data_IF_393131747861
#
_entry.id   IF_393131747861
#
_cell.length_a   1.000
_cell.length_b   1.000
_cell.length_c   1.000
_cell.angle_alpha   90.00
_cell.angle_beta   90.00
_cell.angle_gamma   90.00
#
_symmetry.space_group_name_H-M   'P 1'
#
loop_
_entity.id
_entity.type
_entity.pdbx_description
1 polymer ?
#
# COMPACT_ATOMS: atom_id res chain seq x y z
N UNK A 1 -31.78 9.71 -2.59
CA UNK A 1 -32.49 8.46 -1.74
C UNK A 1 -33.44 7.48 -2.58
N UNK A 2 -34.17 7.82 -2.99
CA UNK A 2 -35.16 6.88 -3.37
C UNK A 2 -34.55 5.34 -4.35
N UNK A 3 -33.27 5.92 -4.80
CA UNK A 3 -32.37 4.33 -5.84
C UNK A 3 -31.61 3.32 -4.69
N UNK A 4 -31.51 3.53 -2.84
CA UNK A 4 -30.60 2.81 -2.25
C UNK A 4 -31.46 2.05 -1.39
N UNK A 5 -33.28 1.73 -1.30
CA UNK A 5 -34.12 1.14 -1.04
C UNK A 5 -34.39 0.14 -1.76
N UNK A 6 -34.04 -0.93 -2.04
CA UNK A 6 -34.42 -2.03 -3.10
C UNK A 6 -34.21 -3.47 -2.36
N UNK A 7 -33.19 -3.25 -1.22
CA UNK A 7 -32.67 -4.74 -0.82
C UNK A 7 -32.72 -4.93 0.93
N UNK A 8 -33.44 -5.73 1.29
CA UNK A 8 -33.03 -6.11 2.75
C UNK A 8 -33.53 -5.15 3.62
N UNK A 9 -34.34 -6.09 4.95
CA UNK A 9 -35.54 -5.06 5.97
C UNK A 9 -34.32 -4.22 6.92
N UNK A 10 -32.71 -4.58 6.80
CA UNK A 10 -31.92 -3.83 7.82
C UNK A 10 -31.55 -2.44 7.04
N UNK A 11 -31.01 -2.89 5.82
CA UNK A 11 -30.64 -1.95 4.58
C UNK A 11 -31.68 -0.63 5.36
N UNK A 12 -33.07 -0.87 5.06
CA UNK A 12 -34.02 0.00 4.92
C UNK A 12 -34.51 0.28 6.20
N UNK A 13 -34.07 0.19 7.39
CA UNK A 13 -34.28 0.96 8.65
C UNK A 13 -32.49 1.48 8.88
N UNK A 14 -31.41 1.70 8.54
CA UNK A 14 -30.70 2.20 8.24
C UNK A 14 -30.76 3.61 7.62
N UNK A 15 -31.04 2.99 5.96
CA UNK A 15 -31.49 4.07 5.26
C UNK A 15 -32.38 5.42 5.70
N UNK A 16 -33.43 4.81 6.49
CA UNK A 16 -34.64 5.93 7.00
C UNK A 16 -33.88 6.20 8.10
N UNK A 17 -33.39 5.69 9.31
CA UNK A 17 -32.59 6.52 10.33
C UNK A 17 -31.14 7.14 9.99
N UNK A 18 -31.17 7.56 8.79
CA UNK A 18 -30.38 8.26 8.11
C UNK A 18 -30.86 10.00 7.47
N UNK A 19 -32.37 9.11 7.01
CA UNK A 19 -33.01 9.79 6.38
C UNK A 19 -33.72 10.91 7.52
N UNK A 20 -33.98 10.60 8.50
CA UNK A 20 -34.31 11.29 10.00
C UNK A 20 -33.51 12.35 10.39
N UNK A 21 -32.49 11.45 10.26
CA UNK A 21 -30.82 12.15 10.30
C UNK A 21 -30.76 13.32 9.89
N UNK A 22 -31.16 13.33 8.38
CA UNK A 22 -31.29 14.01 7.14
C UNK A 22 -32.37 15.07 7.40
N UNK A 23 -33.40 14.78 7.90
CA UNK A 23 -34.68 15.56 7.77
C UNK A 23 -34.20 16.65 9.16
N UNK A 24 -33.95 16.21 10.47
CA UNK A 24 -33.69 16.98 11.83
C UNK A 24 -32.61 17.68 11.68
N UNK A 25 -31.61 17.59 10.61
CA UNK A 25 -30.04 18.34 10.33
C UNK A 25 -30.82 19.21 9.41
N UNK A 26 -32.05 18.94 7.99
CA UNK A 26 -32.31 20.12 7.63
C UNK A 26 -33.29 21.11 7.91
N UNK A 27 -34.25 20.22 8.97
CA UNK A 27 -35.36 20.64 9.18
C UNK A 27 -34.84 22.05 10.32
N UNK A 28 -33.85 22.47 11.32
CA UNK A 28 -33.89 22.81 12.28
C UNK A 28 -33.15 24.20 11.58
N UNK A 29 -33.47 25.26 12.28
CA UNK A 29 -32.80 26.75 11.81
C UNK A 29 -31.65 26.51 13.23
N UNK A 30 -30.92 25.92 12.73
CA UNK A 30 -29.52 25.66 13.48
C UNK A 30 -27.99 26.14 12.91
N UNK A 31 -27.19 26.37 13.58
CA UNK A 31 -26.10 27.20 13.39
C UNK A 31 -25.29 26.19 12.19
N UNK A 32 -24.65 26.79 11.38
CA UNK A 32 -23.63 26.01 10.61
C UNK A 32 -22.46 24.75 11.45
N UNK A 33 -21.91 25.30 12.02
CA UNK A 33 -21.10 24.64 12.73
C UNK A 33 -21.45 23.58 13.35
N UNK A 34 -22.98 23.35 14.27
CA UNK A 34 -23.16 22.14 15.26
C UNK A 34 -24.09 21.38 14.26
N UNK A 35 -24.37 21.64 13.35
CA UNK A 35 -24.63 21.06 11.83
C UNK A 35 -23.59 19.79 11.36
N UNK A 36 -22.08 20.66 11.41
CA UNK A 36 -21.15 20.25 10.95
C UNK A 36 -20.55 19.09 12.10
N UNK A 37 -20.42 19.75 13.06
CA UNK A 37 -20.27 18.75 14.32
C UNK A 37 -21.07 17.21 14.63
N UNK A 38 -22.11 17.62 14.16
CA UNK A 38 -23.46 16.25 14.31
C UNK A 38 -23.25 15.62 13.21
N UNK A 39 -22.82 15.89 11.88
CA UNK A 39 -22.37 15.19 10.76
C UNK A 39 -21.22 14.71 10.65
N UNK A 40 -20.79 15.18 11.80
CA UNK A 40 -18.78 15.20 11.68
C UNK A 40 -18.90 13.24 13.08
N UNK A 41 -19.59 13.63 13.97
CA UNK A 41 -20.33 12.82 14.93
C UNK A 41 -20.53 11.46 14.35
N UNK A 42 -21.81 11.43 13.59
CA UNK A 42 -22.55 10.31 12.92
C UNK A 42 -21.77 9.67 11.46
N UNK A 43 -21.19 10.32 11.13
CA UNK A 43 -19.88 9.84 10.22
C UNK A 43 -18.86 8.62 10.97
N UNK A 44 -18.17 9.41 11.79
CA UNK A 44 -17.64 8.58 12.87
C UNK A 44 -18.08 7.26 12.79
N UNK A 45 -18.97 7.34 13.69
CA UNK A 45 -19.86 6.39 14.57
C UNK A 45 -20.28 4.73 13.16
N UNK A 46 -20.77 5.66 12.03
CA UNK A 46 -21.13 4.62 10.85
C UNK A 46 -19.76 4.21 9.90
N UNK A 47 -18.73 4.61 10.60
CA UNK A 47 -17.36 4.15 9.60
C UNK A 47 -16.87 3.45 10.46
N UNK A 48 -16.86 2.98 12.03
CA UNK A 48 -16.50 2.08 13.01
C UNK A 48 -17.35 1.24 12.48
N UNK A 49 -18.63 1.07 12.88
CA UNK A 49 -19.77 -0.12 12.31
C UNK A 49 -19.07 -0.63 10.97
N UNK A 50 -18.72 0.02 9.85
CA UNK A 50 -17.98 -0.71 8.40
C UNK A 50 -17.18 -1.33 9.02
N UNK A 51 -16.05 -0.56 9.94
CA UNK A 51 -14.62 -1.76 10.13
C UNK A 51 -14.88 -3.24 10.88
N UNK A 52 -16.38 -3.07 11.82
CA UNK A 52 -16.60 -4.30 12.56
C UNK A 52 -17.46 -5.14 11.87
N UNK A 53 -17.56 -4.97 10.63
CA UNK A 53 -19.01 -5.30 9.68
C UNK A 53 -20.14 -5.51 10.52
N UNK A 54 -20.62 -4.34 11.10
CA UNK A 54 -22.17 -4.40 11.64
C UNK A 54 -22.84 -3.53 10.92
N UNK A 55 -21.99 -3.10 9.59
CA UNK A 55 -23.14 -2.36 8.45
C UNK A 55 -23.95 -3.65 7.98
N UNK A 56 -25.11 -3.22 7.50
CA UNK A 56 -25.18 -4.59 6.42
C UNK A 56 -25.19 -4.46 5.52
N UNK A 57 -24.72 -5.67 4.84
CA UNK A 57 -23.90 -6.53 3.64
C UNK A 57 -24.05 -5.33 2.30
N UNK A 58 -25.60 -5.16 2.62
CA UNK A 58 -25.39 -4.50 1.04
C UNK A 58 -25.46 -2.87 1.14
N UNK A 59 -24.85 -2.40 2.61
CA UNK A 59 -23.89 -0.97 3.27
C UNK A 59 -22.85 -0.80 3.07
N UNK A 60 -22.28 -0.32 1.91
CA UNK A 60 -20.29 0.10 2.01
C UNK A 60 -20.17 1.33 2.48
N UNK A 61 -18.89 1.37 3.21
CA UNK A 61 -18.48 3.47 3.67
C UNK A 61 -18.64 4.17 2.73
N UNK A 62 -18.62 3.70 1.28
CA UNK A 62 -18.64 4.83 0.15
C UNK A 62 -20.36 4.76 -0.26
N UNK A 63 -21.29 3.88 0.56
CA UNK A 63 -22.49 4.78 0.50
C UNK A 63 -22.83 5.71 1.40
N UNK A 64 -21.80 5.51 2.34
CA UNK A 64 -21.89 6.38 3.78
C UNK A 64 -21.26 7.99 3.13
N UNK A 65 -20.10 7.65 2.49
CA UNK A 65 -19.62 9.32 2.05
C UNK A 65 -19.98 9.76 1.38
N UNK A 66 -20.76 9.33 0.04
CA UNK A 66 -21.66 9.45 -0.74
C UNK A 66 -22.65 10.46 -0.17
N UNK A 67 -23.18 9.82 0.98
CA UNK A 67 -24.91 10.47 1.81
C UNK A 67 -24.47 11.97 2.34
N UNK A 68 -23.22 11.75 3.14
CA UNK A 68 -22.78 12.89 3.96
C UNK A 68 -21.97 13.91 3.31
N UNK A 69 -21.46 13.76 1.89
CA UNK A 69 -20.92 14.83 0.72
C UNK A 69 -22.41 15.66 0.59
N UNK A 70 -23.19 14.51 0.30
CA UNK A 70 -24.77 14.94 -0.06
C UNK A 70 -25.38 15.90 0.10
N UNK A 71 -25.12 15.86 1.73
CA UNK A 71 -25.69 16.31 2.57
C UNK A 71 -24.70 17.68 3.20
N UNK A 72 -23.70 17.74 3.23
CA UNK A 72 -22.60 18.45 3.27
C UNK A 72 -23.03 20.08 1.90
N UNK A 73 -23.31 19.49 0.68
CA UNK A 73 -23.90 20.12 -0.49
C UNK A 73 -25.31 21.07 -0.11
N UNK A 74 -26.03 20.02 0.66
CA UNK A 74 -27.22 20.61 0.32
C UNK A 74 -27.42 21.45 1.91
N UNK A 75 -26.29 21.80 2.40
CA UNK A 75 -26.59 22.56 3.79
C UNK A 75 -25.36 23.99 3.31
N UNK A 76 -24.76 23.79 1.85
CA UNK A 76 -23.35 25.03 1.91
C UNK A 76 -22.25 24.89 2.40
N UNK A 77 -22.45 23.51 3.08
CA UNK A 77 -21.26 23.26 3.51
C UNK A 77 -19.94 22.87 2.69
N UNK A 78 -18.97 23.29 2.50
CA UNK A 78 -17.86 22.84 1.85
C UNK A 78 -17.36 20.92 1.88
N UNK A 79 -17.16 20.17 0.67
CA UNK A 79 -16.62 18.95 0.86
C UNK A 79 -15.37 18.65 2.11
N UNK A 80 -14.29 20.15 1.79
CA UNK A 80 -13.16 19.63 1.94
C UNK A 80 -13.20 20.25 3.42
N UNK A 81 -14.04 21.14 4.47
CA UNK A 81 -14.27 21.23 5.40
C UNK A 81 -14.73 20.03 6.08
N UNK A 82 -15.52 19.94 5.59
CA UNK A 82 -16.40 18.59 6.13
C UNK A 82 -15.39 17.58 6.44
N UNK A 83 -14.19 16.82 5.23
CA UNK A 83 -13.81 15.51 5.41
C UNK A 83 -12.38 16.41 6.08
N UNK A 84 -12.02 17.63 6.57
CA UNK A 84 -10.69 18.04 7.33
C UNK A 84 -11.20 17.92 8.41
N UNK A 85 -12.56 18.40 8.99
CA UNK A 85 -12.94 18.27 10.59
C UNK A 85 -13.51 16.38 10.37
N UNK A 86 -13.82 15.64 9.96
CA UNK A 86 -13.88 14.07 10.01
C UNK A 86 -12.05 13.38 10.52
N UNK A 87 -11.19 14.20 9.77
CA UNK A 87 -9.66 13.51 9.89
C UNK A 87 -9.20 14.21 10.93
N UNK A 88 -9.62 15.42 12.25
CA UNK A 88 -9.71 15.87 12.91
C UNK A 88 -10.26 14.63 14.39
N UNK A 89 -11.69 14.33 14.15
CA UNK A 89 -12.31 13.39 14.52
C UNK A 89 -11.37 12.36 15.07
N UNK A 90 -10.86 11.38 14.00
CA UNK A 90 -10.28 10.05 13.66
C UNK A 90 -9.00 10.28 14.67
N UNK A 91 -8.62 11.44 14.61
CA UNK A 91 -7.20 11.92 15.29
C UNK A 91 -7.52 11.86 16.63
N UNK A 92 -8.20 12.48 16.87
CA UNK A 92 -8.70 12.99 18.61
C UNK A 92 -8.88 11.71 18.59
N UNK A 93 -10.23 10.88 18.35
CA UNK A 93 -10.27 9.28 18.30
C UNK A 93 -9.24 8.67 18.88
N UNK A 94 -7.99 8.83 17.66
CA UNK A 94 -6.91 7.77 17.69
C UNK A 94 -6.18 8.15 19.14
N UNK A 95 -6.08 9.41 18.90
CA UNK A 95 -5.22 9.93 20.47
C UNK A 95 -5.75 9.56 21.92
N UNK A 96 -7.49 9.44 21.55
CA UNK A 96 -8.18 9.07 22.83
C UNK A 96 -7.88 7.46 23.01
N UNK A 97 -7.59 6.69 21.94
CA UNK A 97 -7.66 5.25 22.29
C UNK A 97 -6.02 4.99 22.19
N UNK A 98 -4.99 5.76 21.75
CA UNK A 98 -3.66 5.77 22.49
C UNK A 98 -3.21 5.74 23.78
N UNK A 99 -4.31 5.76 24.49
CA UNK A 99 -3.64 5.45 26.60
C UNK A 99 -3.10 4.27 26.52
N UNK A 100 -3.36 3.09 26.83
CA UNK A 100 -2.24 2.50 26.89
C UNK A 100 -2.07 1.28 25.76
N UNK A 101 -2.87 1.57 24.89
CA UNK A 101 -2.28 1.24 24.03
C UNK A 101 -0.80 1.75 23.09
N UNK A 102 -1.36 3.04 23.36
CA UNK A 102 0.19 3.73 22.78
C UNK A 102 1.85 2.91 23.37
N UNK A 103 1.66 2.95 24.53
CA UNK A 103 2.76 2.46 24.90
C UNK A 103 3.38 1.11 24.25
N UNK A 104 1.93 0.29 24.32
CA UNK A 104 2.83 -1.34 23.30
C UNK A 104 2.63 -1.60 21.76
N UNK A 105 2.19 -0.29 21.16
CA UNK A 105 2.56 0.00 19.66
C UNK A 105 3.96 0.21 19.77
N UNK A 106 4.37 1.85 20.36
CA UNK A 106 6.07 1.38 20.81
C UNK A 106 6.73 0.99 21.30
N UNK A 107 6.35 0.18 22.31
CA UNK A 107 7.69 -1.03 22.80
C UNK A 107 7.61 -2.06 21.23
N UNK A 108 6.34 -2.28 21.12
CA UNK A 108 6.42 -3.37 19.89
C UNK A 108 7.31 -2.83 18.09
N UNK A 109 7.15 -1.51 17.95
CA UNK A 109 7.83 -0.96 17.00
C UNK A 109 9.54 -1.01 17.27
N UNK A 110 9.66 -0.52 18.87
CA UNK A 110 10.97 -0.90 19.65
C UNK A 110 11.61 -2.24 19.01
N UNK A 111 10.83 -3.21 19.46
CA UNK A 111 11.04 -4.36 19.15
C UNK A 111 11.55 -4.82 17.66
N UNK A 112 11.04 -4.06 16.67
CA UNK A 112 10.64 -4.42 15.57
C UNK A 112 12.30 -3.49 14.78
N UNK A 113 12.47 -2.18 15.39
CA UNK A 113 13.68 -1.92 14.92
C UNK A 113 14.82 -2.60 15.38
N UNK A 114 15.35 -3.04 16.44
CA UNK A 114 15.61 -3.98 16.99
C UNK A 114 16.20 -5.08 16.40
N UNK A 115 15.04 -5.85 15.95
CA UNK A 115 15.22 -6.71 15.37
C UNK A 115 15.67 -6.77 14.04
N UNK A 116 15.28 -5.45 13.18
CA UNK A 116 15.55 -5.44 11.95
C UNK A 116 17.78 -4.98 11.78
N UNK A 117 17.74 -4.28 13.44
CA UNK A 117 19.47 -4.17 13.44
C UNK A 117 20.54 -5.23 13.38
N UNK A 118 19.96 -6.48 14.20
CA UNK A 118 20.17 -7.74 14.93
C UNK A 118 20.18 -8.39 13.50
N UNK A 119 18.99 -8.58 12.76
CA UNK A 119 19.41 -9.45 11.75
C UNK A 119 20.03 -9.23 10.67
N UNK A 120 20.14 -7.69 10.47
CA UNK A 120 20.97 -7.12 9.41
C UNK A 120 22.48 -7.27 9.61
N UNK A 121 22.75 -7.18 11.10
CA UNK A 121 24.29 -7.55 11.51
C UNK A 121 24.68 -9.10 11.39
N UNK A 122 23.87 -9.96 12.05
CA UNK A 122 23.92 -11.21 12.16
C UNK A 122 23.64 -12.50 11.00
N UNK A 123 22.84 -11.62 10.02
CA UNK A 123 21.68 -12.94 9.51
C UNK A 123 20.59 -12.99 10.57
N UNK A 124 19.74 -13.75 9.64
CA UNK A 124 18.44 -14.45 10.50
C UNK A 124 18.80 -15.60 11.72
N UNK A 125 19.49 -16.68 11.09
CA UNK A 125 20.21 -17.91 11.81
C UNK A 125 21.02 -17.81 13.10
N UNK A 126 21.80 -17.21 12.90
CA UNK A 126 22.75 -16.43 14.26
C UNK A 126 22.29 -15.39 15.31
N UNK A 127 21.23 -14.32 15.03
CA UNK A 127 20.37 -13.51 15.66
C UNK A 127 19.87 -14.23 16.51
N UNK A 128 19.63 -13.86 17.82
CA UNK A 128 18.85 -14.72 19.02
C UNK A 128 17.74 -13.55 19.72
N UNK A 129 16.58 -14.28 20.24
CA UNK A 129 15.56 -13.43 20.58
C UNK A 129 16.12 -12.44 22.07
N UNK A 130 17.03 -13.21 22.47
CA UNK A 130 17.68 -12.43 23.63
C UNK A 130 18.33 -11.03 23.29
N UNK A 131 19.14 -11.17 22.56
CA UNK A 131 19.67 -9.97 22.05
C UNK A 131 19.34 -8.60 21.23
N UNK A 132 17.56 -9.38 20.90
CA UNK A 132 16.56 -8.52 20.07
C UNK A 132 16.28 -7.94 21.16
N UNK A 133 15.82 -8.37 22.20
CA UNK A 133 15.14 -7.72 23.53
C UNK A 133 15.78 -6.60 23.97
N UNK A 134 17.32 -7.42 24.62
CA UNK A 134 18.61 -6.44 25.05
C UNK A 134 18.25 -5.22 24.36
N UNK A 135 18.91 -5.06 22.85
CA UNK A 135 18.61 -3.98 22.16
C UNK A 135 17.36 -2.99 21.81
N UNK A 136 16.24 -3.83 22.27
CA UNK A 136 15.24 -2.79 22.35
C UNK A 136 14.74 -2.38 23.68
N UNK A 137 15.84 -2.63 24.93
CA UNK A 137 15.20 -2.38 26.14
C UNK A 137 14.71 -2.81 26.73
N UNK A 138 13.97 -3.89 26.25
CA UNK A 138 12.95 -4.47 26.80
C UNK A 138 13.29 -6.16 27.57
N UNK A 139 12.36 -6.56 28.48
CA UNK A 139 12.46 -8.10 29.22
C UNK A 139 11.95 -9.29 28.22
N UNK A 140 12.86 -9.99 28.01
CA UNK A 140 12.77 -10.99 27.37
C UNK A 140 11.16 -11.87 27.07
N UNK A 141 10.50 -11.87 28.72
CA UNK A 141 8.97 -11.75 28.77
C UNK A 141 8.43 -11.21 28.06
N UNK A 142 8.77 -9.80 27.57
CA UNK A 142 7.76 -8.28 26.79
C UNK A 142 8.02 -8.78 25.48
N UNK A 143 8.77 -9.64 25.16
CA UNK A 143 9.33 -9.69 23.65
C UNK A 143 7.95 -11.11 23.61
N UNK A 144 8.44 -12.06 23.62
CA UNK A 144 7.61 -13.13 24.06
C UNK A 144 6.02 -12.81 24.17
N UNK A 145 5.54 -11.89 24.30
CA UNK A 145 4.45 -11.41 24.82
C UNK A 145 3.61 -10.98 23.29
N UNK A 146 4.82 -9.88 22.65
CA UNK A 146 4.39 -9.41 21.59
C UNK A 146 4.85 -10.36 20.36
N UNK A 147 5.80 -11.05 20.53
CA UNK A 147 6.12 -11.92 19.25
C UNK A 147 6.41 -13.35 19.55
N UNK A 148 5.56 -14.72 19.13
CA UNK A 148 5.39 -15.79 19.55
C UNK A 148 6.68 -16.73 19.37
N UNK A 149 7.74 -16.02 18.76
CA UNK A 149 8.92 -16.55 18.02
C UNK A 149 9.68 -15.85 17.58
N UNK A 150 10.51 -16.29 16.95
CA UNK A 150 11.72 -15.39 15.92
C UNK A 150 11.17 -15.20 14.65
N UNK A 151 10.21 -16.21 13.86
CA UNK A 151 10.14 -16.40 12.77
C UNK A 151 8.75 -15.54 12.51
N UNK A 152 7.71 -15.58 13.56
CA UNK A 152 6.99 -14.73 13.43
C UNK A 152 7.69 -13.19 13.96
N UNK A 153 8.48 -12.67 14.40
CA UNK A 153 9.04 -11.38 14.55
C UNK A 153 9.42 -11.17 13.23
N UNK A 154 10.38 -12.02 12.53
CA UNK A 154 10.74 -11.26 11.21
C UNK A 154 10.35 -11.54 10.52
N UNK A 155 8.60 -12.22 10.22
CA UNK A 155 7.56 -11.94 9.31
C UNK A 155 6.88 -10.56 9.55
N UNK A 156 7.24 -10.50 10.49
CA UNK A 156 6.16 -9.10 10.90
C UNK A 156 6.81 -7.92 10.54
N UNK A 157 8.09 -7.72 11.11
CA UNK A 157 9.23 -7.34 11.02
C UNK A 157 8.94 -7.03 9.20
N UNK A 158 9.52 -7.77 8.41
CA UNK A 158 8.68 -7.47 6.62
C UNK A 158 7.72 -6.98 5.96
N UNK A 159 6.54 -7.52 7.06
CA UNK A 159 4.92 -7.02 6.67
C UNK A 159 5.04 -5.50 6.73
N UNK A 160 5.35 -5.50 8.15
CA UNK A 160 4.76 -4.15 8.70
C UNK A 160 5.81 -3.03 7.44
N UNK A 161 7.58 -3.24 7.67
CA UNK A 161 7.98 -2.49 6.66
C UNK A 161 7.54 -2.21 4.92
N UNK A 162 6.99 -3.38 4.57
CA UNK A 162 6.56 -3.23 3.14
C UNK A 162 5.38 -2.68 2.89
N UNK A 163 4.82 -2.40 4.42
CA UNK A 163 3.30 -1.84 4.01
C UNK A 163 3.30 -0.37 3.85
N UNK A 164 4.13 -0.08 3.92
CA UNK A 164 4.71 1.34 3.47
C UNK A 164 4.55 1.74 1.95
N UNK A 165 5.61 1.02 1.46
CA UNK A 165 5.46 0.27 -0.13
C UNK A 165 4.42 0.24 -0.93
N UNK A 166 3.46 -0.84 -0.27
CA UNK A 166 2.14 -1.22 -0.93
C UNK A 166 1.18 0.16 -0.69
N UNK A 167 0.88 0.56 0.10
CA UNK A 167 0.51 1.99 0.17
C UNK A 167 0.53 2.99 -1.25
N UNK A 168 1.78 3.24 -0.76
CA UNK A 168 2.06 4.53 -2.00
C UNK A 168 2.07 3.44 -3.77
N UNK A 169 2.46 2.19 -3.34
CA UNK A 169 2.07 1.70 -4.93
C UNK A 169 0.64 1.42 -5.53
N UNK A 170 -0.27 1.23 -4.76
CA UNK A 170 -1.83 1.31 -4.36
C UNK A 170 -2.01 2.66 -4.71
N UNK A 171 -1.65 3.88 -4.47
CA UNK A 171 -2.20 5.25 -4.78
C UNK A 171 -1.66 5.25 -5.99
N UNK A 172 -0.46 5.00 -6.88
CA UNK A 172 -0.41 4.90 -8.08
C UNK A 172 -0.73 4.11 -8.64
N UNK A 173 -1.48 3.07 -8.47
CA UNK A 173 -1.98 2.20 -9.41
C UNK A 173 -3.59 2.47 -9.43
N UNK A 174 -3.98 2.65 -8.45
CA UNK A 174 -5.46 3.24 -8.60
C UNK A 174 -5.53 4.78 -9.03
N UNK A 175 -4.38 5.30 -9.17
CA UNK A 175 -4.45 6.89 -10.39
C UNK A 175 -4.67 6.70 -11.65
N UNK A 176 -5.58 8.55 -11.68
CA UNK A 176 -5.90 8.54 -13.17
C UNK A 176 -4.92 8.31 -14.82
N UNK A 177 -3.23 8.60 -14.22
CA UNK A 177 -2.30 8.74 -15.30
C UNK A 177 -2.36 7.51 -16.28
N UNK A 178 -1.88 8.02 -17.42
CA UNK A 178 -1.57 6.83 -18.23
C UNK A 178 -0.52 6.00 -18.26
N UNK A 179 -0.88 4.61 -18.71
CA UNK A 179 0.27 3.67 -17.99
C UNK A 179 2.01 3.28 -18.02
N UNK A 180 2.46 4.44 -19.11
CA UNK A 180 3.74 4.74 -18.74
C UNK A 180 3.92 5.68 -17.63
N UNK A 181 3.26 7.51 -17.78
CA UNK A 181 3.44 7.90 -16.26
C UNK A 181 3.35 7.14 -15.28
N UNK A 182 2.32 6.02 -14.71
CA UNK A 182 1.90 5.23 -14.24
C UNK A 182 3.43 4.21 -13.84
N UNK A 183 3.69 3.64 -14.76
CA UNK A 183 4.87 2.45 -14.63
C UNK A 183 5.96 3.33 -13.88
N UNK A 184 5.98 4.27 -14.51
CA UNK A 184 7.28 5.67 -13.95
C UNK A 184 7.08 5.73 -12.91
N UNK A 185 6.14 6.66 -12.09
CA UNK A 185 6.11 6.49 -10.88
C UNK A 185 6.08 5.42 -10.20
N UNK A 186 5.75 4.60 -10.30
CA UNK A 186 5.67 3.18 -9.41
C UNK A 186 6.83 2.40 -9.61
N UNK A 187 7.91 2.68 -10.22
CA UNK A 187 9.37 2.36 -10.47
C UNK A 187 10.27 3.76 -9.74
N UNK A 188 9.98 4.44 -9.55
CA UNK A 188 10.35 5.86 -8.38
C UNK A 188 9.91 5.71 -7.34
N UNK A 189 8.71 4.76 -7.34
CA UNK A 189 8.25 4.38 -5.32
C UNK A 189 9.16 3.82 -4.95
N UNK A 190 9.13 2.56 -5.96
CA UNK A 190 10.05 0.98 -5.62
C UNK A 190 11.58 1.98 -4.97
N UNK A 191 12.18 2.71 -6.05
CA UNK A 191 13.47 2.66 -5.68
C UNK A 191 13.78 3.77 -4.62
N UNK A 192 12.73 4.80 -4.31
CA UNK A 192 13.07 5.76 -3.81
C UNK A 192 12.70 5.10 -1.92
N UNK A 193 11.61 3.48 -1.64
CA UNK A 193 11.42 2.64 -0.86
C UNK A 193 12.58 2.02 -0.48
N UNK A 194 13.39 1.74 -1.49
CA UNK A 194 14.86 0.78 -1.16
C UNK A 194 15.80 1.45 -0.76
N UNK A 195 16.06 2.33 -1.82
CA UNK A 195 16.93 3.21 -1.20
C UNK A 195 17.07 4.20 0.09
N UNK A 196 15.86 4.14 0.82
CA UNK A 196 15.89 4.44 2.61
C UNK A 196 16.21 3.22 2.77
N UNK A 197 15.83 1.95 2.64
CA UNK A 197 15.68 0.73 3.50
C UNK A 197 16.56 -0.08 2.51
N UNK A 198 17.91 0.03 2.31
CA UNK A 198 18.73 -0.50 1.94
C UNK A 198 19.32 -1.43 2.68
N UNK A 199 19.16 -1.93 4.24
CA UNK A 199 19.32 -2.91 4.82
C UNK A 199 18.27 -4.32 4.71
N UNK A 200 16.82 -3.64 4.75
CA UNK A 200 15.44 -4.24 4.54
C UNK A 200 16.14 -4.93 3.37
N UNK A 201 16.50 -4.39 2.16
CA UNK A 201 16.16 -4.95 1.12
C UNK A 201 17.74 -5.79 1.20
N UNK A 202 18.90 -5.92 1.70
CA UNK A 202 19.77 -7.21 1.81
C UNK A 202 19.61 -8.06 2.83
N UNK A 203 18.49 -8.01 3.56
CA UNK A 203 17.67 -8.68 4.64
C UNK A 203 16.60 -10.08 4.01
N UNK A 204 16.17 -9.28 3.02
CA UNK A 204 15.12 -10.56 2.52
C UNK A 204 15.76 -10.85 1.49
N UNK A 205 16.96 -10.41 0.84
CA UNK A 205 17.05 -11.39 -0.19
C UNK A 205 18.34 -12.27 0.44
N UNK A 206 18.75 -11.50 1.72
CA UNK A 206 20.09 -12.77 1.95
C UNK A 206 18.96 -14.19 2.56
N UNK A 207 17.94 -13.77 3.26
CA UNK A 207 16.94 -14.53 3.96
C UNK A 207 16.37 -15.43 2.82
N UNK A 208 15.89 -14.75 1.91
CA UNK A 208 15.60 -15.91 0.33
C UNK A 208 16.27 -17.19 0.17
N UNK A 209 17.60 -16.65 0.38
CA UNK A 209 18.74 -18.04 0.03
C UNK A 209 18.85 -19.09 1.21
N UNK A 210 18.28 -18.90 2.38
CA UNK A 210 18.86 -19.23 3.63
C UNK A 210 17.41 -19.97 4.58
N UNK A 211 16.64 -19.45 4.31
CA UNK A 211 14.87 -19.53 5.21
C UNK A 211 14.21 -20.13 4.26
N UNK A 212 14.00 -20.22 2.92
CA UNK A 212 13.11 -20.74 1.97
C UNK A 212 11.84 -19.96 1.82
N UNK A 213 10.63 -21.10 1.26
CA UNK A 213 9.48 -20.39 0.91
C UNK A 213 9.05 -19.05 1.44
N UNK A 214 9.25 -19.29 3.00
CA UNK A 214 8.19 -18.49 3.99
C UNK A 214 7.96 -17.16 3.54
N UNK A 215 9.18 -16.33 3.03
CA UNK A 215 10.03 -14.89 3.16
C UNK A 215 9.48 -14.61 1.62
N UNK A 216 9.67 -15.31 0.66
CA UNK A 216 9.95 -15.15 -0.54
C UNK A 216 8.23 -15.22 -0.59
N UNK A 217 7.30 -16.34 -0.14
CA UNK A 217 5.85 -16.20 -0.49
C UNK A 217 5.17 -14.75 0.30
N UNK A 218 6.43 -14.62 1.48
CA UNK A 218 5.29 -13.10 2.34
C UNK A 218 5.24 -11.79 0.95
N UNK A 219 6.79 -11.50 0.43
CA UNK A 219 6.83 -10.72 -0.17
C UNK A 219 6.41 -10.80 -1.31
N UNK A 220 6.24 -11.50 -2.07
CA UNK A 220 5.54 -12.00 -3.34
C UNK A 220 4.27 -12.44 -3.48
N UNK A 221 3.89 -12.72 -2.50
CA UNK A 221 2.03 -12.42 -1.53
C UNK A 221 2.00 -11.08 -2.33
N UNK A 222 2.36 -10.29 -1.38
CA UNK A 222 1.98 -8.77 -1.54
C UNK A 222 2.11 -8.07 -2.39
N UNK A 223 3.44 -8.21 -3.14
CA UNK A 223 3.34 -8.28 -4.62
C UNK A 223 2.05 -8.63 -6.03
N UNK A 224 2.13 -10.00 -5.55
CA UNK A 224 1.07 -10.76 -6.20
C UNK A 224 -0.67 -10.42 -6.05
N UNK A 225 -1.10 -9.20 -5.09
CA UNK A 225 -2.12 -8.56 -5.05
C UNK A 225 -2.45 -7.17 -5.66
N UNK A 226 -1.77 -6.74 -5.89
CA UNK A 226 -1.46 -5.43 -7.13
C UNK A 226 -1.71 -6.02 -8.23
N UNK A 227 -0.98 -7.33 -8.91
CA UNK A 227 -1.56 -8.00 -10.08
C UNK A 227 -2.40 -7.41 -11.16
N UNK A 228 -3.60 -8.41 -10.23
CA UNK A 228 -4.72 -8.12 -11.32
C UNK A 228 -5.08 -6.36 -12.13
N UNK A 229 -4.85 -5.59 -10.28
CA UNK A 229 -4.75 -3.82 -11.31
C UNK A 229 -3.91 -3.21 -12.28
N UNK A 230 -2.76 -3.95 -11.89
CA UNK A 230 -1.82 -3.75 -12.94
C UNK A 230 -1.74 -4.33 -14.44
N UNK A 231 -2.16 -5.66 -13.98
CA UNK A 231 -2.76 -6.80 -15.52
C UNK A 231 -3.74 -5.73 -16.48
N UNK A 232 -4.87 -5.46 -15.61
CA UNK A 232 -6.06 -4.86 -16.21
C UNK A 232 -5.51 -3.64 -17.32
N UNK A 233 -4.79 -2.40 -16.46
CA UNK A 233 -3.70 -1.37 -17.40
C UNK A 233 -3.03 -2.20 -18.29
N UNK A 234 -2.13 -2.26 -17.81
CA UNK A 234 -1.43 -3.07 -19.11
C UNK A 234 -2.26 -3.68 -20.27
N UNK A 235 -3.09 -4.76 -20.06
CA UNK A 235 -3.90 -5.15 -21.22
C UNK A 235 -4.73 -3.69 -21.77
N UNK A 236 -4.97 -3.32 -21.55
CA UNK A 236 -5.95 -2.20 -22.02
C UNK A 236 -5.18 -0.92 -22.68
N UNK A 237 -3.71 -0.70 -22.56
CA UNK A 237 -2.67 0.05 -23.04
C UNK A 237 -2.36 -0.71 -24.27
N UNK A 238 -2.25 -2.06 -24.11
CA UNK A 238 -1.97 -2.87 -25.39
C UNK A 238 -3.13 -3.09 -26.53
N UNK A 239 -4.06 -3.16 -26.10
CA UNK A 239 -5.46 -2.97 -27.04
C UNK A 239 -5.49 -1.61 -27.43
N UNK A 240 -4.91 -0.36 -26.97
CA UNK A 240 -5.05 0.52 -27.52
C UNK A 240 -3.63 1.12 -27.98
N UNK A 241 -2.97 0.29 -28.24
CA UNK A 241 -1.60 -0.24 -29.10
C UNK A 241 -0.90 1.50 -28.64
N UNK A 242 -0.80 1.51 -27.04
CA UNK A 242 0.13 2.51 -26.11
C UNK A 242 1.65 1.10 -26.47
N UNK A 243 1.27 -0.07 -25.87
CA UNK A 243 2.05 -1.29 -25.54
C UNK A 243 2.24 -2.68 -26.24
N UNK A 244 3.10 -3.02 -26.26
CA UNK A 244 3.21 -3.90 -27.46
C UNK A 244 2.23 -5.69 -26.81
N UNK A 245 1.79 -6.29 -27.72
CA UNK A 245 0.79 -7.65 -27.43
C UNK A 245 2.08 -8.24 -26.78
N UNK A 246 2.69 -8.48 -25.38
CA UNK A 246 3.32 -9.64 -24.99
C UNK A 246 2.69 -9.98 -23.62
N UNK A 247 3.28 -11.21 -23.63
CA UNK A 247 2.61 -11.96 -22.77
C UNK A 247 2.88 -11.22 -21.17
N UNK A 248 1.92 -11.16 -20.64
CA UNK A 248 2.24 -10.35 -18.97
C UNK A 248 2.66 -10.80 -18.48
N UNK A 249 2.99 -12.48 -17.53
CA UNK A 249 4.14 -12.42 -16.87
C UNK A 249 5.17 -13.02 -17.47
N UNK A 250 5.76 -12.82 -18.47
CA UNK A 250 7.05 -12.60 -19.31
C UNK A 250 7.36 -11.78 -18.70
N UNK A 251 6.74 -10.11 -19.30
CA UNK A 251 7.03 -8.97 -19.02
C UNK A 251 7.21 -8.37 -17.35
N UNK A 252 6.25 -8.74 -16.62
CA UNK A 252 6.64 -8.85 -14.77
C UNK A 252 7.74 -9.36 -14.18
N UNK A 253 7.89 -10.55 -14.77
CA UNK A 253 8.77 -11.13 -14.26
C UNK A 253 10.37 -10.70 -14.84
N UNK A 254 10.31 -10.29 -15.87
CA UNK A 254 11.78 -9.55 -16.78
C UNK A 254 11.91 -8.19 -15.97
N UNK A 255 10.59 -7.38 -16.07
CA UNK A 255 11.43 -5.96 -15.10
C UNK A 255 11.23 -6.29 -13.63
N UNK A 256 10.69 -7.56 -12.77
CA UNK A 256 11.18 -7.53 -11.40
C UNK A 256 12.55 -8.30 -11.84
N UNK A 257 13.12 -8.20 -12.48
CA UNK A 257 14.43 -9.33 -12.37
C UNK A 257 15.67 -8.33 -12.75
N UNK A 258 15.11 -7.33 -13.80
CA UNK A 258 15.77 -6.47 -14.31
C UNK A 258 16.15 -5.45 -12.98
N UNK A 259 14.77 -4.59 -12.34
CA UNK A 259 15.19 -4.20 -11.09
C UNK A 259 15.71 -4.47 -10.10
N UNK A 260 15.61 -6.18 -9.94
CA UNK A 260 16.59 -6.57 -9.29
C UNK A 260 18.28 -6.45 -9.43
N UNK A 261 18.06 -6.76 -10.51
CA UNK A 261 19.61 -6.69 -10.83
C UNK A 261 20.22 -5.11 -10.52
N UNK A 262 18.93 -4.39 -10.80
CA UNK A 262 19.54 -2.25 -11.12
C UNK A 262 20.37 -2.21 -9.34
N UNK A 263 19.67 -2.94 -8.13
CA UNK A 263 19.86 -2.63 -7.00
C UNK A 263 20.51 -3.67 -6.32
N UNK A 264 21.05 -4.52 -6.91
CA UNK A 264 22.21 -5.67 -7.04
C UNK A 264 23.47 -4.70 -6.75
N UNK A 265 23.78 -3.96 -8.32
CA UNK A 265 24.34 -3.37 -8.42
C UNK A 265 24.58 -1.81 -7.53
N UNK A 266 23.72 -1.49 -7.16
CA UNK A 266 23.95 -0.19 -6.11
C UNK A 266 24.39 -0.44 -4.58
N UNK A 267 23.94 -2.54 -4.47
CA UNK A 267 24.46 -2.62 -3.09
C UNK A 267 25.73 -2.86 -3.09
N UNK A 268 26.43 -3.58 -4.30
CA UNK A 268 27.55 -3.93 -4.16
C UNK A 268 28.42 -2.88 -4.67
N UNK A 269 28.01 -1.34 -4.66
CA UNK A 269 28.42 -0.15 -4.75
C UNK A 269 28.28 1.06 -3.34
N UNK A 270 28.23 0.05 -2.86
CA UNK A 270 27.65 0.25 -0.75
C UNK A 270 26.37 1.45 -0.61
N UNK A 271 25.82 1.57 -1.46
CA UNK A 271 25.10 2.63 -1.25
C UNK A 271 25.88 3.72 -1.77
N UNK A 272 26.91 3.98 -2.59
CA UNK A 272 27.14 5.42 -2.78
C UNK A 272 27.03 6.52 -3.53
N UNK A 273 25.81 6.45 -3.97
CA UNK A 273 24.92 7.38 -4.90
C UNK A 273 23.35 6.61 -4.46
N UNK A 274 22.53 7.70 -4.66
CA UNK A 274 20.63 7.32 -4.71
C UNK A 274 20.58 6.44 -5.79
N UNK A 275 19.94 5.75 -5.04
CA UNK A 275 19.22 4.73 -6.32
C UNK A 275 18.49 5.15 -7.21
N UNK A 276 17.50 6.13 -6.53
CA UNK A 276 16.42 6.79 -7.80
C UNK A 276 17.55 7.49 -9.24
N UNK A 277 18.60 7.60 -8.80
CA UNK A 277 19.60 8.07 -10.41
C UNK A 277 19.91 6.94 -11.10
N UNK A 278 19.38 6.16 -10.78
CA UNK A 278 19.18 4.70 -11.93
C UNK A 278 17.92 4.69 -12.49
N UNK A 279 17.28 5.49 -12.20
CA UNK A 279 15.85 5.59 -12.99
C UNK A 279 15.59 6.11 -14.40
N UNK A 280 16.49 7.23 -14.93
CA UNK A 280 16.55 7.28 -15.98
C UNK A 280 16.64 6.21 -17.01
N UNK A 281 17.94 5.35 -16.70
CA UNK A 281 18.70 4.17 -17.32
C UNK A 281 17.45 3.31 -17.55
N UNK A 282 16.87 2.84 -16.27
CA UNK A 282 15.89 1.75 -16.38
C UNK A 282 14.89 2.29 -16.54
N UNK A 283 14.12 3.49 -17.10
CA UNK A 283 12.98 3.61 -18.08
C UNK A 283 13.58 3.63 -19.31
N UNK A 284 14.50 4.11 -20.18
CA UNK A 284 15.07 3.96 -21.48
C UNK A 284 14.90 2.45 -21.74
N UNK A 285 15.72 1.93 -21.25
CA UNK A 285 16.15 0.61 -21.28
C UNK A 285 14.36 -0.64 -21.43
N UNK A 286 13.65 0.11 -20.34
CA UNK A 286 12.35 -0.82 -20.18
C UNK A 286 11.24 -0.12 -20.99
N UNK A 287 11.43 1.13 -21.70
CA UNK A 287 10.60 1.98 -22.81
C UNK A 287 10.72 1.54 -24.30
N UNK A 288 12.36 1.71 -24.33
CA UNK A 288 12.74 1.87 -25.32
C UNK A 288 13.78 1.15 -26.18
N UNK A 289 14.59 0.11 -25.34
CA UNK A 289 15.23 -0.95 -25.37
C UNK A 289 16.79 -0.53 -25.14
N UNK A 290 17.98 -1.52 -25.26
CA UNK A 290 18.91 -0.36 -25.45
C UNK A 290 19.71 -1.14 -26.88
N UNK A 291 19.04 -1.50 -27.96
CA UNK A 291 19.72 -2.01 -29.68
C UNK A 291 18.84 -0.63 -30.40
N UNK A 292 19.97 0.01 -30.74
CA UNK A 292 20.03 1.01 -31.83
C UNK A 292 19.32 0.30 -32.87
N UNK A 293 18.41 0.56 -33.17
CA UNK A 293 17.55 -0.51 -33.94
C UNK A 293 18.10 0.51 -36.07
N UNK A 294 18.30 1.81 -35.56
CA UNK A 294 18.20 2.28 -36.89
C UNK A 294 19.76 2.19 -37.48
N UNK A 295 20.60 1.23 -36.38
CA UNK A 295 22.38 0.97 -36.58
C UNK A 295 21.69 -0.61 -37.19
N UNK A 296 21.24 -1.40 -36.73
CA UNK A 296 20.55 -3.05 -36.81
C UNK A 296 20.77 -3.34 -38.48
N UNK A 297 21.72 -4.20 -38.70
CA UNK A 297 22.00 -4.65 -40.06
C UNK A 297 20.54 -5.87 -40.68
N UNK A 298 20.47 -5.39 -41.75
CA UNK A 298 19.20 -6.38 -42.36
C UNK A 298 19.82 -7.88 -41.81
N UNK A 299 20.89 -8.37 -41.60
CA UNK A 299 21.30 -9.83 -41.69
C UNK A 299 20.78 -9.85 -39.87
N UNK A 300 21.04 -9.09 -38.56
CA UNK A 300 20.34 -9.53 -37.15
C UNK A 300 18.73 -9.30 -37.47
N UNK A 301 18.09 -8.58 -38.74
CA UNK A 301 16.57 -8.34 -38.34
C UNK A 301 16.29 -10.00 -38.73
N UNK A 302 16.68 -10.41 -40.08
CA UNK A 302 16.27 -11.75 -40.79
C UNK A 302 16.83 -12.59 -39.63
N UNK A 303 18.02 -12.94 -38.86
CA UNK A 303 18.43 -14.01 -37.71
C UNK A 303 17.21 -14.16 -37.23
N UNK A 304 16.42 -12.81 -36.47
CA UNK A 304 15.59 -12.75 -35.17
C UNK A 304 14.41 -13.10 -35.82
N UNK A 305 13.81 -13.06 -37.32
CA UNK A 305 12.79 -13.18 -37.91
C UNK A 305 12.62 -14.33 -38.01
N UNK A 306 13.74 -15.86 -38.27
CA UNK A 306 14.59 -16.91 -38.64
C UNK A 306 13.70 -17.75 -37.63
N UNK A 307 14.48 -16.97 -35.99
CA UNK A 307 14.60 -17.86 -34.85
C UNK A 307 13.68 -17.63 -33.82
N UNK A 308 12.44 -16.67 -34.50
CA UNK A 308 12.02 -16.42 -33.35
C UNK A 308 10.51 -16.30 -34.08
N UNK A 309 9.80 -16.58 -34.91
CA UNK A 309 8.50 -16.79 -35.53
C UNK A 309 8.04 -18.09 -35.39
#
# INVERSE_FOLDING_TARGET
>A
MRGLCKKSGHSRQLAEGLHDLCERLLGQNVDHDCVLEEMVHWYLVLRELSRHSELPPDFSLSDVNFCFLKMAKARGIDAEVFFSRVMEGVTLERAALEGPQSAKVTTRNKILDAALDVFYGKGFHLATVDEIAERAGVGKGTLYRHFANKEKLFNELVQVRLQELEKSAMEVLNGDDDVLTMITKYLRIYFEFFDRNSRLYRLIVQERMEVGSAVEDLYFRRVMRRIPVLKRKIHLASQQGVLKEIDFNTVFYGVMGFMHGVIQKWLARECSYSLVDELPGVVEVLFYGFVNTSKVNSECQKLWEVNFK
#
